data_IF_349592921430
#
_entry.id   IF_349592921430
#
_cell.length_a   1.000
_cell.length_b   1.000
_cell.length_c   1.000
_cell.angle_alpha   90.00
_cell.angle_beta   90.00
_cell.angle_gamma   90.00
#
_symmetry.space_group_name_H-M   'P 1'
#
loop_
_entity.id
_entity.type
_entity.pdbx_description
1 polymer ?
#
# COMPACT_ATOMS: atom_id res chain seq x y z
N UNK A 1 0.52 -12.23 14.86
CA UNK A 1 0.89 -12.30 13.56
C UNK A 1 -0.14 -11.45 12.77
N UNK A 2 0.15 -10.50 11.93
CA UNK A 2 -0.83 -9.11 11.62
C UNK A 2 -0.80 -9.83 9.57
N UNK A 3 -1.94 -9.37 9.46
CA UNK A 3 -2.93 -9.65 8.39
C UNK A 3 -3.06 -8.53 7.44
N UNK A 4 -2.66 -8.42 6.08
CA UNK A 4 -3.19 -6.70 5.72
C UNK A 4 -4.14 -7.04 4.96
N UNK A 5 -5.41 -6.22 4.69
CA UNK A 5 -6.61 -6.45 4.39
C UNK A 5 -6.81 -5.00 3.33
N UNK A 6 -6.98 -4.95 2.01
CA UNK A 6 -7.55 -4.37 1.49
C UNK A 6 -9.06 -3.19 2.06
N UNK A 7 -9.03 -2.14 1.56
CA UNK A 7 -10.51 -1.40 1.85
C UNK A 7 -11.08 -1.89 0.85
N UNK A 8 -12.60 -1.43 0.69
CA UNK A 8 -13.24 -1.81 -0.35
C UNK A 8 -12.91 -0.73 -1.92
N UNK A 9 -12.28 0.35 -1.14
CA UNK A 9 -11.88 1.31 -2.16
C UNK A 9 -10.52 0.68 -2.81
N UNK A 10 -9.82 0.06 -2.16
CA UNK A 10 -8.70 -0.27 -2.66
C UNK A 10 -9.00 -1.61 -3.81
N UNK A 11 -10.04 -2.06 -3.01
CA UNK A 11 -10.43 -2.92 -4.07
C UNK A 11 -10.74 -3.10 -5.32
N UNK A 12 -11.44 -2.11 -5.34
CA UNK A 12 -11.94 -1.33 -6.74
C UNK A 12 -11.41 -0.66 -7.43
N UNK A 13 -10.30 0.10 -6.51
CA UNK A 13 -9.41 0.70 -7.60
C UNK A 13 -8.55 -0.57 -8.57
N UNK A 14 -7.94 -1.75 -7.85
CA UNK A 14 -7.03 -2.45 -8.18
C UNK A 14 -7.74 -3.47 -8.97
N UNK A 15 -8.96 -3.58 -8.94
CA UNK A 15 -9.98 -4.32 -10.10
C UNK A 15 -10.21 -3.71 -11.56
N UNK A 16 -10.40 -1.96 -11.16
CA UNK A 16 -10.54 -1.32 -12.60
C UNK A 16 -8.83 -0.92 -13.36
N UNK A 17 -7.53 -1.50 -12.69
CA UNK A 17 -6.77 -1.36 -12.84
C UNK A 17 -5.90 -2.61 -13.37
N UNK A 18 -6.87 -3.70 -13.38
CA UNK A 18 -6.26 -5.00 -13.63
C UNK A 18 -5.28 -5.37 -12.71
N UNK A 19 -4.98 -5.08 -11.79
CA UNK A 19 -3.91 -5.70 -10.82
C UNK A 19 -4.51 -6.56 -9.78
N UNK A 20 -3.44 -8.10 -10.01
CA UNK A 20 -4.17 -8.61 -9.17
C UNK A 20 -3.68 -9.23 -7.74
N UNK A 21 -4.21 -9.37 -6.68
CA UNK A 21 -3.96 -9.14 -5.72
C UNK A 21 -3.80 -10.95 -5.37
N UNK A 22 -2.22 -10.92 -5.14
CA UNK A 22 -1.68 -12.34 -4.90
C UNK A 22 -1.36 -12.36 -3.71
N UNK A 23 -1.06 -13.70 -3.09
CA UNK A 23 -1.09 -13.91 -1.72
C UNK A 23 0.65 -13.85 -1.49
N UNK A 24 1.38 -13.93 -3.03
CA UNK A 24 2.79 -13.24 -3.08
C UNK A 24 2.85 -11.73 -2.66
N UNK A 25 1.91 -10.96 -3.63
CA UNK A 25 1.95 -9.39 -2.86
C UNK A 25 1.62 -9.08 -1.75
N UNK A 26 0.61 -9.91 -1.34
CA UNK A 26 -0.33 -9.39 0.22
C UNK A 26 1.21 -9.86 1.43
N UNK A 27 1.86 -11.03 1.10
CA UNK A 27 3.23 -11.16 1.65
C UNK A 27 4.15 -10.34 1.99
N UNK A 28 4.23 -9.63 0.51
CA UNK A 28 5.80 -8.50 0.53
C UNK A 28 4.75 -6.89 1.02
N UNK A 29 3.37 -6.64 1.15
CA UNK A 29 2.74 -6.03 1.67
C UNK A 29 2.76 -5.91 3.22
N UNK A 30 2.50 -7.16 3.73
CA UNK A 30 3.04 -7.23 5.20
C UNK A 30 4.15 -6.86 5.61
N UNK A 31 5.37 -7.88 4.80
CA UNK A 31 6.56 -7.47 5.14
C UNK A 31 6.96 -5.90 5.28
N UNK A 32 5.95 -5.03 4.78
CA UNK A 32 6.39 -4.09 4.40
C UNK A 32 6.03 -2.86 5.75
N UNK A 33 4.36 -3.42 5.81
CA UNK A 33 4.04 -3.05 7.38
C UNK A 33 4.75 -2.88 8.64
N UNK A 34 5.01 -4.53 8.67
CA UNK A 34 5.84 -4.41 9.52
C UNK A 34 7.29 -3.65 10.04
N UNK A 35 7.94 -3.56 9.16
CA UNK A 35 9.21 -3.06 8.48
C UNK A 35 8.63 -1.34 8.89
N UNK A 36 7.79 -0.98 8.54
CA UNK A 36 7.46 0.34 9.10
C UNK A 36 6.39 0.45 10.38
N UNK A 37 5.99 -0.26 10.88
CA UNK A 37 5.84 -0.46 12.45
C UNK A 37 6.72 0.11 13.23
N UNK A 38 7.76 -1.15 12.81
CA UNK A 38 9.11 -1.03 13.86
C UNK A 38 9.84 0.11 13.70
N UNK A 39 9.10 1.13 12.84
CA UNK A 39 9.83 2.52 13.05
C UNK A 39 8.66 3.58 13.25
N UNK A 40 7.53 3.33 13.74
CA UNK A 40 6.57 4.19 14.00
C UNK A 40 5.94 5.29 13.11
N UNK A 41 5.85 4.02 11.94
CA UNK A 41 5.43 5.09 10.80
C UNK A 41 3.81 4.68 10.74
N UNK A 42 2.78 6.06 10.18
CA UNK A 42 1.14 5.80 10.21
C UNK A 42 0.56 5.28 9.06
N UNK A 43 1.65 6.04 8.11
CA UNK A 43 0.90 5.89 6.43
C UNK A 43 1.99 5.81 6.44
N UNK A 44 1.99 4.92 5.31
CA UNK A 44 3.50 4.62 3.90
C UNK A 44 2.83 4.40 3.19
N UNK A 45 4.05 4.68 2.33
CA UNK A 45 3.26 4.42 0.07
C UNK A 45 4.77 3.44 -0.12
N UNK A 46 3.95 1.98 -0.28
CA UNK A 46 4.48 1.20 -0.67
C UNK A 46 4.92 1.01 -2.17
N UNK A 47 6.15 0.73 -3.20
CA UNK A 47 6.18 1.09 -4.02
C UNK A 47 6.48 -0.06 -4.55
N UNK A 48 5.73 -0.77 -6.11
CA UNK A 48 6.40 -1.83 -6.84
C UNK A 48 6.05 -1.79 -8.30
N UNK A 49 7.69 -2.26 -9.01
CA UNK A 49 7.78 -1.38 -9.92
C UNK A 49 6.80 -0.19 -10.49
N UNK A 50 5.69 -1.07 -11.26
CA UNK A 50 4.74 0.50 -11.60
C UNK A 50 3.36 0.95 -10.67
N UNK A 51 3.61 0.23 -9.82
CA UNK A 51 2.19 0.78 -8.88
C UNK A 51 2.50 0.63 -7.37
N UNK A 52 1.57 1.27 -6.58
CA UNK A 52 1.66 1.91 -5.59
C UNK A 52 0.69 2.38 -4.49
N UNK A 53 0.74 1.90 -3.15
CA UNK A 53 0.08 1.69 -2.66
C UNK A 53 -0.39 2.10 -1.20
N UNK A 54 -0.79 2.79 -0.65
CA UNK A 54 -0.89 3.47 0.23
C UNK A 54 -1.41 2.70 1.07
N UNK A 55 -0.76 2.49 2.78
CA UNK A 55 -0.68 1.81 3.54
C UNK A 55 -1.14 2.40 4.84
N UNK A 56 -1.90 2.09 6.04
CA UNK A 56 -2.56 2.49 7.62
C UNK A 56 -2.15 1.50 8.11
N UNK A 57 -0.53 1.80 8.47
CA UNK A 57 0.13 0.81 9.72
C UNK A 57 -0.71 0.15 10.77
N UNK A 58 -1.13 1.18 11.43
CA UNK A 58 -1.99 0.66 12.61
C UNK A 58 -2.82 -0.10 12.30
N UNK A 59 -3.82 0.15 11.70
CA UNK A 59 -5.06 -0.87 11.05
C UNK A 59 -4.75 -1.82 10.40
N UNK A 60 -3.39 -1.93 9.33
CA UNK A 60 -3.11 -3.00 8.80
C UNK A 60 -4.00 -2.67 7.58
N UNK A 61 -3.89 -1.86 6.33
CA UNK A 61 -4.72 -1.76 5.58
C UNK A 61 -4.12 -0.63 4.51
N UNK A 62 -4.75 -1.35 3.13
CA UNK A 62 -4.47 -1.35 2.34
C UNK A 62 -5.36 0.09 2.25
N UNK A 63 -5.06 1.56 2.07
CA UNK A 63 -6.23 2.54 1.86
C UNK A 63 -6.37 2.85 0.29
N UNK A 64 -5.68 2.76 -0.62
CA UNK A 64 -5.48 3.00 -2.05
C UNK A 64 -4.77 2.46 -3.10
N UNK A 65 -5.22 2.35 -4.31
CA UNK A 65 -3.86 1.61 -5.06
C UNK A 65 -4.38 2.57 -6.49
N UNK A 66 -2.69 2.78 -6.83
CA UNK A 66 -2.28 3.18 -8.15
C UNK A 66 -1.62 3.20 -9.18
N UNK A 67 -1.50 3.44 -10.09
CA UNK A 67 -0.22 3.22 -10.69
C UNK A 67 0.88 4.48 -10.68
N UNK A 68 2.21 4.42 -10.73
CA UNK A 68 3.20 5.32 -10.60
C UNK A 68 2.98 6.54 -11.56
N UNK A 69 2.13 6.32 -12.50
CA UNK A 69 1.62 7.55 -13.17
C UNK A 69 0.85 8.70 -12.77
N UNK A 70 -0.13 7.79 -12.40
CA UNK A 70 -0.98 8.55 -11.42
C UNK A 70 -1.01 9.42 -9.95
N UNK A 71 0.44 9.25 -9.46
CA UNK A 71 1.12 9.50 -8.11
C UNK A 71 1.71 11.04 -8.57
N UNK A 72 1.73 11.44 -10.07
CA UNK A 72 2.48 12.71 -10.57
C UNK A 72 1.30 13.95 -10.61
N UNK A 73 0.14 13.02 -10.58
CA UNK A 73 -1.06 13.92 -10.78
C UNK A 73 -1.71 14.20 -8.69
N UNK A 74 -0.94 13.57 -8.17
CA UNK A 74 -1.29 13.58 -6.48
C UNK A 74 -0.52 14.34 -5.96
N UNK A 75 -1.26 14.85 -4.47
CA UNK A 75 -0.31 15.11 -3.77
C UNK A 75 -0.83 14.62 -2.88
N UNK A 76 0.43 14.36 -1.93
CA UNK A 76 0.40 13.34 -0.62
C UNK A 76 0.45 13.59 0.27
N UNK A 77 -0.22 13.76 1.58
CA UNK A 77 -0.21 14.31 2.70
C UNK A 77 0.36 13.34 3.77
N UNK A 78 0.66 13.40 5.34
CA UNK A 78 0.29 12.39 6.17
C UNK A 78 1.09 11.35 6.28
N UNK A 79 2.11 11.30 4.96
CA UNK A 79 3.27 9.78 4.40
C UNK A 79 4.14 9.95 5.38
N UNK A 80 4.31 9.04 6.22
CA UNK A 80 5.48 9.40 7.03
C UNK A 80 6.67 8.36 6.24
N UNK A 81 6.57 8.09 5.24
CA UNK A 81 7.66 7.04 4.96
C UNK A 81 7.01 6.42 3.49
N UNK A 82 8.03 5.51 2.62
CA UNK A 82 7.85 4.49 1.80
C UNK A 82 9.13 3.71 1.86
N UNK A 83 8.25 2.39 1.09
CA UNK A 83 9.02 1.17 1.00
C UNK A 83 9.13 0.92 0.23
N UNK A 84 10.24 0.35 -0.64
CA UNK A 84 10.18 -0.05 -2.10
C UNK A 84 10.09 -1.74 -1.93
N UNK A 85 8.92 -2.55 -2.92
CA UNK A 85 8.68 -3.50 -2.28
C UNK A 85 9.76 -4.47 -3.70
#
# INVERSE_FOLDING_TARGET
>A
ERQIAFSKHAMERAEERGIEVTPNLLDRLTDSVERAEAKGATNILALDQSLAFIINVPNGRVITTMSQDEMKENIFTNIDGAVIL
#
